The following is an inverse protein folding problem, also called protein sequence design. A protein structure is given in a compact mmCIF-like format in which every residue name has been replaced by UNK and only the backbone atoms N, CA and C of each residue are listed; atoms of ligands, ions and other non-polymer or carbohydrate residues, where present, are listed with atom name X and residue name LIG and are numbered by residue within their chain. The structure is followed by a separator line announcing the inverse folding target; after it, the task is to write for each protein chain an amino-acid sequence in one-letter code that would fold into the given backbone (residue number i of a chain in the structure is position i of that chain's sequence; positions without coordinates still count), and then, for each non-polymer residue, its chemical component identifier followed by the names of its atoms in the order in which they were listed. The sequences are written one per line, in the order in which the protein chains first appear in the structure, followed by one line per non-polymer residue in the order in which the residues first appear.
data_IF_319972751745
#
_entry.id   IF_319972751745
#
_cell.length_a   1.000
_cell.length_b   1.000
_cell.length_c   1.000
_cell.angle_alpha   90.00
_cell.angle_beta   90.00
_cell.angle_gamma   90.00
#
_symmetry.space_group_name_H-M   'P 1'
#
loop_
_entity.id
_entity.type
_entity.pdbx_description
1 polymer ?
#
# COMPACT_ATOMS: atom_id res chain seq x y z
N UNK A 1 -6.78 -25.48 -3.74
CA UNK A 1 -5.99 -24.53 -3.10
C UNK A 1 -5.00 -23.30 -3.86
N UNK A 2 -4.60 -23.79 -5.05
CA UNK A 2 -4.36 -22.81 -6.33
C UNK A 2 -5.12 -21.82 -6.93
N UNK A 3 -6.07 -22.29 -7.00
CA UNK A 3 -7.44 -21.12 -7.66
C UNK A 3 -7.72 -19.76 -6.87
N UNK A 4 -7.69 -20.39 -5.78
CA UNK A 4 -7.76 -19.07 -4.49
C UNK A 4 -7.08 -17.82 -4.87
N UNK A 5 -5.87 -18.15 -5.14
CA UNK A 5 -4.17 -17.18 -5.31
C UNK A 5 -4.40 -16.41 -6.62
N UNK A 6 -4.88 -16.75 -7.56
CA UNK A 6 -5.20 -16.82 -9.04
C UNK A 6 -6.24 -15.41 -9.22
N UNK A 7 -7.28 -16.13 -8.24
CA UNK A 7 -8.73 -14.89 -8.36
C UNK A 7 -8.52 -14.02 -7.55
N UNK A 8 -7.67 -13.49 -6.63
CA UNK A 8 -7.94 -12.34 -5.35
C UNK A 8 -8.81 -12.66 -4.33
N UNK A 9 -9.15 -14.01 -3.69
CA UNK A 9 -10.45 -14.25 -3.27
C UNK A 9 -9.56 -13.71 -1.90
N UNK A 10 -8.70 -13.62 -1.17
CA UNK A 10 -8.52 -13.66 -0.69
C UNK A 10 -7.69 -12.21 -0.06
N UNK A 11 -8.82 -11.92 0.67
CA UNK A 11 -8.89 -9.87 1.19
C UNK A 11 -7.46 -10.38 2.60
N UNK A 12 -6.95 -9.52 2.01
CA UNK A 12 -5.64 -9.29 2.94
C UNK A 12 -5.64 -8.08 3.49
N UNK A 13 -5.88 -8.02 5.07
CA UNK A 13 -6.58 -6.39 5.79
C UNK A 13 -4.83 -6.62 6.71
N UNK A 14 -4.63 -5.26 6.49
CA UNK A 14 -3.26 -4.60 7.88
C UNK A 14 -3.54 -3.69 8.54
N UNK A 15 -3.20 -3.90 9.55
CA UNK A 15 -3.06 -2.39 10.50
C UNK A 15 -1.52 -1.89 10.62
N UNK A 16 -1.65 -0.62 10.11
CA UNK A 16 -0.22 -0.03 10.00
C UNK A 16 -0.51 1.41 10.84
N UNK A 17 0.84 1.54 11.37
CA UNK A 17 0.85 3.10 12.38
C UNK A 17 1.82 3.69 11.31
N UNK A 18 1.19 5.00 11.33
CA UNK A 18 2.31 5.64 10.11
C UNK A 18 2.27 7.20 11.01
N UNK A 19 3.28 7.35 9.95
CA UNK A 19 3.84 8.98 10.68
C UNK A 19 3.08 9.80 10.26
N UNK A 20 2.80 11.50 11.20
CA UNK A 20 1.47 12.23 10.66
C UNK A 20 0.36 12.49 11.01
N UNK A 21 -0.30 13.60 10.92
CA UNK A 21 -1.84 12.96 10.72
C UNK A 21 -2.58 13.20 9.46
N UNK A 22 -3.31 11.96 9.26
CA UNK A 22 -3.55 11.95 7.75
C UNK A 22 -5.02 12.59 8.05
N UNK A 23 -5.43 14.20 7.07
CA UNK A 23 -6.57 14.64 7.13
C UNK A 23 -7.48 13.70 6.62
N UNK A 24 -7.68 13.27 5.70
CA UNK A 24 -8.60 11.98 4.80
C UNK A 24 -9.09 10.78 5.33
N UNK A 25 -10.12 10.52 5.84
CA UNK A 25 -10.62 9.00 6.39
C UNK A 25 -10.31 7.98 6.06
N UNK A 26 -10.32 8.24 4.42
CA UNK A 26 -9.72 6.95 3.35
C UNK A 26 -9.51 7.52 2.16
N UNK A 27 -8.35 6.63 1.52
CA UNK A 27 -7.35 6.70 0.09
C UNK A 27 -6.93 5.83 -0.78
N UNK A 28 -6.80 6.37 -1.59
CA UNK A 28 -5.95 4.94 -2.33
C UNK A 28 -4.78 5.51 -3.23
N UNK A 29 -4.29 4.16 -2.82
CA UNK A 29 -2.53 4.77 -3.23
C UNK A 29 -2.37 4.04 -4.42
N UNK A 30 -1.55 4.45 -5.56
CA UNK A 30 -1.27 3.92 -6.59
C UNK A 30 -0.43 4.15 -7.25
N UNK A 31 0.42 3.14 -7.59
CA UNK A 31 1.74 3.12 -8.62
C UNK A 31 1.99 2.17 -8.78
N UNK A 32 3.06 2.08 -9.74
CA UNK A 32 3.88 0.57 -10.22
C UNK A 32 5.33 0.08 -9.05
N UNK A 33 4.93 -0.40 -8.89
CA UNK A 33 6.22 -1.14 -7.69
C UNK A 33 7.22 -1.88 -8.51
N UNK A 34 8.59 -1.96 -7.78
CA UNK A 34 9.39 -2.85 -8.75
C UNK A 34 10.94 -2.64 -7.74
N UNK A 35 11.76 -3.53 -8.07
CA UNK A 35 13.09 -3.59 -7.28
C UNK A 35 13.68 -1.96 -7.85
N UNK A 36 14.80 -1.33 -6.90
CA UNK A 36 15.15 -0.07 -7.20
C UNK A 36 16.09 -0.68 -7.76
N UNK A 37 16.37 0.88 -8.93
CA UNK A 37 17.37 0.42 -9.93
C UNK A 37 19.17 0.11 -9.62
N UNK A 38 19.18 0.81 -8.37
CA UNK A 38 20.87 1.73 -7.94
C UNK A 38 20.63 0.26 -6.44
N UNK A 39 19.65 0.04 -5.54
CA UNK A 39 19.64 -0.69 -4.43
C UNK A 39 18.57 -2.05 -4.34
N UNK A 40 19.31 -2.87 -4.90
CA UNK A 40 17.83 -4.32 -5.21
C UNK A 40 17.73 -5.17 -4.09
N UNK A 41 17.92 -4.62 -2.79
CA UNK A 41 17.35 -4.59 -1.77
C UNK A 41 15.80 -3.90 -1.32
N UNK A 42 16.02 -3.50 -2.09
CA UNK A 42 14.77 -2.06 -1.83
C UNK A 42 13.63 -2.16 -2.99
N UNK A 43 12.81 -1.58 -2.75
CA UNK A 43 11.70 -1.72 -3.78
C UNK A 43 11.63 -0.02 -4.10
N UNK A 44 10.86 0.50 -5.19
CA UNK A 44 10.72 1.55 -5.59
C UNK A 44 9.38 1.69 -6.19
N UNK A 45 8.38 2.97 -6.00
CA UNK A 45 7.51 3.11 -6.84
C UNK A 45 7.86 4.12 -7.84
N UNK A 46 7.24 3.70 -8.91
CA UNK A 46 7.29 3.84 -10.58
C UNK A 46 5.89 4.71 -10.90
N UNK A 47 6.07 6.10 -11.26
CA UNK A 47 4.71 6.86 -11.07
C UNK A 47 4.29 6.36 -12.31
N UNK A 48 5.19 6.58 -13.57
CA UNK A 48 5.22 6.86 -14.83
C UNK A 48 4.66 5.28 -15.53
N UNK A 49 4.89 3.90 -14.72
CA UNK A 49 4.45 2.97 -15.04
C UNK A 49 5.62 2.33 -16.02
N UNK A 50 6.56 3.11 -16.82
CA UNK A 50 7.36 2.24 -17.49
C UNK A 50 7.91 1.14 -16.51
N UNK A 51 7.92 1.09 -15.67
CA UNK A 51 8.71 -0.19 -14.73
C UNK A 51 8.10 -0.66 -13.53
N UNK A 52 8.03 -1.99 -12.83
CA UNK A 52 7.37 -2.43 -12.02
C UNK A 52 6.27 -2.97 -12.01
N UNK A 53 5.27 -3.86 -11.28
CA UNK A 53 4.19 -3.94 -11.64
C UNK A 53 2.60 -3.19 -10.89
N UNK A 54 1.95 -3.02 -11.43
CA UNK A 54 0.51 -2.32 -11.27
C UNK A 54 0.58 -2.20 -9.87
N UNK A 55 0.52 -1.36 -8.64
CA UNK A 55 -0.27 -2.06 -7.43
C UNK A 55 -1.12 -0.72 -6.92
N UNK A 56 -1.90 -1.17 -6.27
CA UNK A 56 -3.08 -0.74 -5.64
C UNK A 56 -3.59 -0.80 -4.14
N UNK A 57 -3.38 0.11 -3.43
CA UNK A 57 -3.67 -0.31 -2.21
C UNK A 57 -4.47 0.75 -1.38
N UNK A 58 -5.83 0.45 -1.15
CA UNK A 58 -6.83 0.94 -0.09
C UNK A 58 -6.34 1.19 1.31
N UNK A 59 -6.24 2.31 1.85
CA UNK A 59 -6.33 2.53 2.94
C UNK A 59 -7.24 3.54 3.42
N UNK A 60 -7.86 3.05 5.51
CA UNK A 60 -8.62 4.29 5.51
C UNK A 60 -8.17 4.03 7.22
N UNK A 61 -8.36 5.61 7.45
CA UNK A 61 -7.98 5.60 8.71
C UNK A 61 -8.54 5.26 10.18
N UNK A 62 -8.38 4.41 11.18
CA UNK A 62 -8.89 4.06 12.30
C UNK A 62 -9.14 5.26 13.34
N UNK A 63 -8.21 5.81 13.36
CA UNK A 63 -7.95 6.31 14.57
C UNK A 63 -6.44 7.44 14.63
N UNK A 64 -6.48 8.70 15.23
CA UNK A 64 -5.88 10.05 14.86
C UNK A 64 -5.16 9.93 16.20
N UNK A 65 -4.09 9.93 16.33
CA UNK A 65 -3.05 10.09 17.17
C UNK A 65 -2.36 11.52 17.26
N UNK A 66 -1.81 12.52 17.74
CA UNK A 66 -1.31 13.46 17.91
C UNK A 66 -0.31 14.00 16.46
N UNK A 67 0.78 12.79 16.92
CA UNK A 67 1.93 12.64 15.66
C UNK A 67 1.47 11.34 14.39
N UNK A 68 0.76 10.64 14.78
CA UNK A 68 0.21 9.46 14.58
C UNK A 68 -0.55 8.88 14.07
N UNK A 69 -1.03 8.44 12.94
CA UNK A 69 -2.39 7.88 12.77
C UNK A 69 -1.89 6.23 12.21
N UNK A 70 -3.76 5.78 12.85
CA UNK A 70 -3.89 4.39 12.59
C UNK A 70 -4.55 4.20 11.52
N UNK A 71 -3.76 3.19 10.11
CA UNK A 71 -4.30 3.22 9.19
C UNK A 71 -4.71 1.76 9.25
N UNK A 72 -6.13 1.14 8.30
CA UNK A 72 -6.67 -0.49 8.06
C UNK A 72 -5.89 0.05 6.27
N UNK A 73 -4.81 -1.29 5.72
CA UNK A 73 -4.73 -0.93 4.45
C UNK A 73 -5.53 -2.35 3.94
N UNK A 74 -5.65 -2.54 2.84
CA UNK A 74 -6.11 -3.59 1.73
C UNK A 74 -5.65 -3.35 0.47
#
# INVERSE_FOLDING_TARGET
MSKQFHDKTSERLYHALVWGNIEEDAGTIEGHIGRNLKNRLQQDVFPDGEQGKPAVTHFKVLERFLYVTLVECK
#
